data_IF_455952907365
#
_entry.id   IF_455952907365
#
_cell.length_a   1.000
_cell.length_b   1.000
_cell.length_c   1.000
_cell.angle_alpha   90.00
_cell.angle_beta   90.00
_cell.angle_gamma   90.00
#
_symmetry.space_group_name_H-M   'P 1'
#
loop_
_entity.id
_entity.type
_entity.pdbx_description
1 polymer ?
#
# COMPACT_ATOMS: atom_id res chain seq x y z
N UNK A 1 2.30 18.71 34.26
CA UNK A 1 2.79 18.21 33.46
C UNK A 1 3.00 18.65 32.34
N UNK A 2 4.61 19.29 31.30
CA UNK A 2 4.69 20.06 30.71
C UNK A 2 4.84 19.26 29.37
N UNK A 3 3.46 20.18 28.54
CA UNK A 3 3.72 19.20 27.00
C UNK A 3 5.15 19.46 26.53
N UNK A 4 5.62 18.42 25.90
CA UNK A 4 7.40 18.44 25.92
C UNK A 4 7.33 19.57 24.36
N UNK A 5 7.80 20.69 24.37
CA UNK A 5 7.66 21.81 23.24
C UNK A 5 7.66 21.37 21.81
N UNK A 6 8.64 20.11 21.75
CA UNK A 6 8.96 18.94 20.51
C UNK A 6 7.75 18.69 20.56
N UNK A 7 6.78 17.96 21.01
CA UNK A 7 5.79 17.15 21.26
C UNK A 7 4.48 18.22 20.80
N UNK A 8 4.36 19.24 20.75
CA UNK A 8 3.26 20.32 20.53
C UNK A 8 4.00 21.12 19.13
N UNK A 9 4.98 20.44 18.91
CA UNK A 9 5.63 21.09 17.56
C UNK A 9 5.31 20.21 16.62
N UNK A 10 5.47 18.92 16.74
CA UNK A 10 5.16 17.33 15.55
C UNK A 10 3.54 17.52 15.71
N UNK A 11 2.70 17.50 16.58
CA UNK A 11 1.39 17.41 16.59
C UNK A 11 0.59 18.75 15.56
N UNK A 12 1.62 19.75 15.64
CA UNK A 12 1.21 21.46 14.86
C UNK A 12 1.62 20.76 13.29
N UNK A 13 2.89 20.25 13.32
CA UNK A 13 3.12 19.99 12.15
C UNK A 13 2.33 19.22 11.30
N UNK A 14 2.12 17.82 12.00
CA UNK A 14 1.03 16.70 11.72
C UNK A 14 -0.03 17.36 11.34
N UNK A 15 -0.85 18.22 11.52
CA UNK A 15 -2.54 19.10 11.38
C UNK A 15 -2.06 19.57 10.31
N UNK A 16 -1.12 20.68 10.33
CA UNK A 16 -0.86 21.14 8.92
C UNK A 16 -0.76 20.25 7.56
N UNK A 17 -0.01 18.80 7.63
CA UNK A 17 0.15 18.14 6.63
C UNK A 17 -1.17 17.09 6.79
N UNK A 18 -2.85 17.47 7.29
CA UNK A 18 -3.81 16.37 7.14
C UNK A 18 -3.82 15.97 6.21
N UNK A 19 -4.06 17.15 5.07
CA UNK A 19 -4.30 16.56 3.77
C UNK A 19 -3.59 15.97 2.90
N UNK A 20 -2.45 16.12 2.80
CA UNK A 20 -1.16 14.92 2.52
C UNK A 20 -1.14 13.67 2.85
N UNK A 21 -1.46 13.37 4.55
CA UNK A 21 -1.64 12.36 4.91
C UNK A 21 -2.69 11.45 4.50
N UNK A 22 -3.99 12.00 4.48
CA UNK A 22 -5.24 11.41 3.72
C UNK A 22 -4.87 10.85 2.38
N UNK A 23 -4.39 11.99 2.17
CA UNK A 23 -3.93 11.80 0.35
C UNK A 23 -3.09 10.19 0.02
N UNK A 24 -2.13 9.99 1.19
CA UNK A 24 -1.74 8.76 1.01
C UNK A 24 -1.63 8.03 1.85
N UNK A 25 -2.65 7.73 2.75
CA UNK A 25 -3.51 7.10 3.74
C UNK A 25 -4.89 6.35 2.27
N UNK A 26 -5.34 7.11 1.38
CA UNK A 26 -6.29 6.37 0.69
C UNK A 26 -5.68 5.78 -0.43
N UNK A 27 -4.73 6.79 -0.47
CA UNK A 27 -3.59 5.59 -1.86
C UNK A 27 -3.22 4.27 -1.46
N UNK A 28 -2.73 4.49 -0.15
CA UNK A 28 -2.41 3.02 0.18
C UNK A 28 -3.42 2.45 0.40
N UNK A 29 -4.90 2.52 1.04
CA UNK A 29 -5.92 1.71 0.83
C UNK A 29 -6.33 1.49 -0.49
N UNK A 30 -5.98 1.97 -1.76
CA UNK A 30 -6.58 1.65 -2.98
C UNK A 30 -5.61 0.83 -3.56
N UNK A 31 -3.86 0.77 -3.16
CA UNK A 31 -3.47 0.41 -3.91
C UNK A 31 -3.40 -1.34 -2.99
N UNK A 32 -3.42 -1.60 -1.71
CA UNK A 32 -3.53 -2.57 -0.86
C UNK A 32 -4.63 -3.42 -1.70
N UNK A 33 -6.28 -2.91 -1.84
CA UNK A 33 -7.34 -3.47 -2.52
C UNK A 33 -7.03 -3.87 -3.65
N UNK A 34 -6.18 -3.17 -4.96
CA UNK A 34 -5.72 -3.78 -6.01
C UNK A 34 -4.85 -4.93 -6.10
N UNK A 35 -3.83 -4.59 -5.03
CA UNK A 35 -2.96 -6.17 -4.95
C UNK A 35 -3.97 -7.28 -4.93
N UNK A 36 -4.57 -6.99 -3.29
CA UNK A 36 -5.70 -8.17 -3.20
C UNK A 36 -6.40 -8.71 -4.47
N UNK A 37 -6.89 -7.67 -5.43
CA UNK A 37 -7.84 -7.82 -6.46
C UNK A 37 -7.04 -8.94 -7.29
N UNK A 38 -5.56 -8.42 -7.82
CA UNK A 38 -4.92 -9.05 -8.61
C UNK A 38 -3.95 -9.88 -8.13
N UNK A 39 -4.24 -10.42 -6.42
CA UNK A 39 -3.49 -11.51 -6.52
C UNK A 39 -4.56 -12.86 -6.73
N UNK A 40 -5.97 -12.05 -6.40
CA UNK A 40 -7.39 -13.11 -6.65
C UNK A 40 -7.71 -13.69 -7.68
N UNK A 41 -7.20 -13.03 -8.72
CA UNK A 41 -6.97 -13.04 -9.93
C UNK A 41 -6.47 -14.09 -10.40
N UNK A 42 -5.04 -13.83 -10.04
CA UNK A 42 -3.84 -14.83 -10.48
C UNK A 42 -4.62 -16.30 -10.19
N UNK A 43 -4.65 -16.42 -8.46
CA UNK A 43 -5.35 -17.69 -7.92
C UNK A 43 -6.51 -18.31 -9.21
N UNK A 44 -7.05 -17.78 -9.47
CA UNK A 44 -8.61 -17.95 -10.55
C UNK A 44 -7.89 -18.78 -11.50
N UNK A 45 -7.24 -17.87 -12.52
CA UNK A 45 -6.38 -18.62 -13.39
C UNK A 45 -5.17 -19.78 -13.22
N UNK A 46 -4.86 -19.58 -11.77
CA UNK A 46 -3.88 -21.32 -11.86
C UNK A 46 -4.91 -22.18 -11.72
N UNK A 47 -5.86 -21.60 -10.87
CA UNK A 47 -7.18 -23.07 -10.40
C UNK A 47 -7.52 -23.32 -11.97
N UNK A 48 -7.47 -22.65 -12.95
CA UNK A 48 -8.45 -22.90 -14.15
C UNK A 48 -7.28 -23.66 -14.87
N UNK A 49 -6.02 -22.77 -14.80
CA UNK A 49 -4.46 -23.62 -15.06
C UNK A 49 -4.64 -25.47 -14.64
N UNK A 50 -4.65 -25.26 -13.43
CA UNK A 50 -4.56 -26.89 -12.93
C UNK A 50 -6.20 -27.75 -13.23
N UNK A 51 -7.39 -27.07 -13.10
CA UNK A 51 -8.75 -28.03 -13.82
C UNK A 51 -7.92 -28.47 -15.44
N UNK A 52 -7.46 -27.48 -16.21
CA UNK A 52 -7.22 -28.41 -18.08
C UNK A 52 -6.05 -29.07 -17.67
N UNK A 53 -4.92 -29.02 -16.84
CA UNK A 53 -4.42 -30.29 -16.62
C UNK A 53 -4.85 -31.14 -15.72
N UNK A 54 -5.73 -31.42 -15.38
CA UNK A 54 -6.49 -32.24 -15.08
C UNK A 54 -7.35 -33.27 -15.42
N UNK A 55 -7.38 -32.23 -16.32
CA UNK A 55 -8.25 -33.17 -17.95
C UNK A 55 -7.89 -33.43 -18.54
N UNK A 56 -6.47 -33.40 -18.58
CA UNK A 56 -5.73 -33.89 -19.72
C UNK A 56 -5.76 -32.35 -21.33
N UNK A 57 -6.48 -31.35 -21.00
CA UNK A 57 -6.60 -30.38 -22.13
C UNK A 57 -5.40 -29.47 -22.21
N UNK A 58 -4.49 -30.08 -22.38
CA UNK A 58 -3.19 -29.45 -22.69
C UNK A 58 -2.90 -28.26 -23.79
N UNK A 59 -3.55 -28.05 -24.61
CA UNK A 59 -3.57 -26.61 -25.67
C UNK A 59 -4.42 -25.75 -24.94
N UNK A 60 -5.44 -26.32 -24.18
CA UNK A 60 -5.83 -25.17 -23.55
C UNK A 60 -4.95 -24.80 -22.28
N UNK A 61 -4.65 -25.47 -21.20
CA UNK A 61 -3.93 -25.49 -20.60
C UNK A 61 -2.42 -24.50 -20.88
N UNK A 62 -1.70 -24.93 -21.86
CA UNK A 62 -0.76 -24.08 -22.69
C UNK A 62 -1.27 -22.17 -23.00
N UNK A 63 -2.18 -22.05 -23.60
CA UNK A 63 -3.26 -21.03 -23.94
C UNK A 63 -3.14 -20.24 -22.54
N UNK A 64 -4.00 -20.76 -21.17
CA UNK A 64 -3.81 -20.27 -20.28
C UNK A 64 -3.18 -20.05 -19.45
N UNK A 65 -1.67 -20.73 -19.82
CA UNK A 65 -0.48 -20.53 -18.74
C UNK A 65 0.50 -19.34 -19.49
N UNK A 66 0.24 -19.25 -20.96
CA UNK A 66 1.05 -18.26 -21.07
C UNK A 66 0.75 -16.92 -21.60
N UNK A 67 -0.77 -17.02 -21.64
CA UNK A 67 -1.25 -15.93 -21.90
C UNK A 67 -1.62 -14.87 -20.46
N UNK A 68 -2.90 -15.79 -20.54
CA UNK A 68 -4.16 -15.52 -18.84
C UNK A 68 -2.72 -15.17 -17.95
N UNK A 69 -1.85 -16.41 -17.40
CA UNK A 69 -1.32 -16.57 -16.08
C UNK A 69 -0.12 -15.46 -16.36
N UNK A 70 0.32 -15.27 -17.56
CA UNK A 70 1.50 -14.35 -17.36
C UNK A 70 0.79 -12.63 -17.07
N UNK A 71 -0.21 -12.78 -18.38
CA UNK A 71 -0.86 -11.54 -17.88
C UNK A 71 -0.98 -10.73 -16.27
N UNK A 72 -1.40 -11.64 -15.63
CA UNK A 72 -2.44 -11.65 -13.91
C UNK A 72 -0.69 -11.46 -12.85
N UNK A 73 0.12 -12.09 -13.81
CA UNK A 73 1.77 -11.68 -13.14
C UNK A 73 2.15 -10.42 -12.67
N UNK A 74 2.30 -10.06 -14.55
CA UNK A 74 2.84 -8.88 -14.46
C UNK A 74 1.45 -7.37 -14.26
N UNK A 75 0.50 -8.22 -13.80
CA UNK A 75 -0.20 -7.25 -13.15
C UNK A 75 -0.37 -7.21 -11.86
N UNK A 76 -0.09 -8.21 -11.10
CA UNK A 76 0.34 -7.97 -9.70
C UNK A 76 1.44 -7.33 -9.40
N UNK A 77 2.37 -7.49 -10.40
CA UNK A 77 4.11 -7.00 -10.14
C UNK A 77 3.54 -5.35 -10.01
N UNK A 78 3.25 -4.85 -10.59
CA UNK A 78 2.20 -3.69 -11.16
C UNK A 78 1.46 -3.08 -10.03
N UNK A 79 0.59 -3.77 -9.68
CA UNK A 79 0.03 -3.26 -8.17
C UNK A 79 1.06 -2.87 -6.78
N UNK A 80 1.83 -4.35 -7.01
CA UNK A 80 2.79 -4.07 -5.80
C UNK A 80 3.96 -2.87 -5.88
N UNK A 81 4.00 -2.72 -6.92
CA UNK A 81 5.28 -1.32 -7.37
C UNK A 81 4.40 0.32 -6.99
N UNK A 82 2.95 0.14 -7.14
CA UNK A 82 1.92 0.73 -6.69
C UNK A 82 1.90 0.86 -5.25
N UNK A 83 1.69 0.26 -4.50
CA UNK A 83 1.64 0.03 -3.06
C UNK A 83 3.18 0.45 -2.60
N UNK A 84 4.10 0.09 -3.02
CA UNK A 84 5.66 0.26 -2.56
C UNK A 84 5.85 1.45 -2.73
N UNK A 85 5.11 2.10 -3.93
CA UNK A 85 5.43 3.99 -4.08
C UNK A 85 4.64 4.65 -3.13
N UNK A 86 3.16 4.26 -2.72
CA UNK A 86 2.14 4.80 -1.49
C UNK A 86 3.23 4.81 -0.09
N UNK A 87 3.71 3.19 -0.08
CA UNK A 87 4.43 3.29 1.09
C UNK A 87 5.97 4.34 1.25
N UNK A 88 6.73 4.64 0.32
CA UNK A 88 7.73 4.98 -0.26
C UNK A 88 6.88 6.61 0.24
N UNK A 89 5.99 6.85 -0.12
CA UNK A 89 5.63 8.78 0.00
C UNK A 89 5.05 8.68 1.50
N UNK A 90 4.85 7.57 2.53
CA UNK A 90 4.32 7.96 3.63
C UNK A 90 5.93 7.83 4.56
N UNK A 91 6.46 7.07 3.91
CA UNK A 91 8.16 7.09 5.03
C UNK A 91 8.69 8.36 4.59
N UNK A 92 8.67 9.08 3.47
CA UNK A 92 8.86 10.44 3.23
C UNK A 92 8.36 11.73 3.93
N UNK A 93 6.93 11.15 3.81
CA UNK A 93 5.86 12.67 4.59
C UNK A 93 6.75 12.64 6.23
N UNK A 94 6.84 11.27 7.14
CA UNK A 94 7.20 11.45 7.82
C UNK A 94 8.84 11.84 8.21
N UNK A 95 10.01 11.67 7.81
CA UNK A 95 10.86 11.98 7.63
C UNK A 95 11.06 13.64 7.27
N UNK A 96 10.32 13.94 6.37
CA UNK A 96 10.04 15.32 6.20
C UNK A 96 9.57 16.01 7.54
N UNK A 97 8.37 15.64 7.98
CA UNK A 97 8.26 16.13 9.40
C UNK A 97 9.06 16.26 10.34
N UNK A 98 9.93 14.74 10.28
CA UNK A 98 10.79 14.84 11.42
C UNK A 98 11.79 15.77 11.11
N UNK A 99 12.52 15.77 10.54
CA UNK A 99 13.21 17.07 9.62
C UNK A 99 12.88 18.80 10.22
N UNK A 100 11.38 18.85 9.79
CA UNK A 100 10.84 20.50 10.12
C UNK A 100 10.83 20.76 11.49
N UNK A 101 10.49 19.44 12.27
CA UNK A 101 10.42 19.85 13.61
C UNK A 101 11.45 19.69 14.56
N UNK A 102 12.72 18.86 13.96
CA UNK A 102 14.20 18.41 14.31
C UNK A 102 13.69 17.87 15.62
N UNK A 103 13.06 16.69 14.77
CA UNK A 103 12.96 15.30 15.66
C UNK A 103 13.27 14.03 15.02
N UNK A 104 13.34 13.20 16.04
CA UNK A 104 13.51 11.91 15.38
C UNK A 104 12.69 11.09 14.62
N UNK A 105 12.43 10.01 13.77
CA UNK A 105 11.49 9.85 13.19
C UNK A 105 10.93 9.25 13.93
N UNK A 106 11.00 8.45 14.57
CA UNK A 106 10.40 7.32 15.79
C UNK A 106 9.52 8.43 16.58
N UNK A 107 10.05 9.39 16.58
CA UNK A 107 9.19 9.98 17.44
C UNK A 107 7.57 10.95 16.83
N UNK A 108 7.82 11.04 15.46
CA UNK A 108 6.99 11.49 14.68
C UNK A 108 5.79 10.23 13.93
N UNK A 109 6.26 9.13 13.40
CA UNK A 109 5.63 8.09 12.79
C UNK A 109 4.81 7.87 13.48
N UNK A 110 4.30 7.31 15.06
CA UNK A 110 3.25 7.40 15.48
C UNK A 110 2.15 8.26 15.81
N UNK A 111 2.76 9.26 15.32
CA UNK A 111 0.98 10.74 15.25
C UNK A 111 1.03 10.70 13.87
N UNK A 112 1.50 10.59 12.68
CA UNK A 112 1.30 10.14 11.49
C UNK A 112 0.17 8.76 10.99
N UNK A 113 1.04 7.68 11.73
CA UNK A 113 0.05 6.62 11.79
C UNK A 113 -1.43 6.58 12.31
N UNK A 114 -1.12 7.22 13.63
CA UNK A 114 -2.82 7.27 14.09
C UNK A 114 -3.46 8.73 13.37
N UNK A 115 -2.83 9.55 12.67
CA UNK A 115 -3.30 10.26 12.05
C UNK A 115 -4.16 9.78 10.78
N UNK A 116 -3.70 8.39 9.87
CA UNK A 116 -4.46 7.98 9.14
C UNK A 116 -5.47 6.80 9.46
N UNK A 117 -5.35 6.20 10.73
CA UNK A 117 -6.39 5.91 11.16
C UNK A 117 -7.28 6.29 11.79
N UNK A 118 -7.19 6.97 12.23
CA UNK A 118 -8.33 8.36 12.49
C UNK A 118 -9.53 8.59 11.35
N UNK A 119 -9.08 8.63 10.08
CA UNK A 119 -9.56 8.64 9.28
C UNK A 119 -10.27 7.43 8.52
N UNK A 120 -10.13 6.20 8.99
CA UNK A 120 -11.13 4.94 8.39
C UNK A 120 -12.35 4.96 9.30
N UNK A 121 -12.45 6.17 11.23
CA UNK A 121 -13.23 5.78 11.52
C UNK A 121 -14.65 6.55 11.35
N UNK A 122 -14.22 7.53 10.07
CA UNK A 122 -15.38 8.57 9.60
C UNK A 122 -16.17 8.12 8.53
#
# INVERSE_FOLDING_TARGET
MAINNNQQKILTLVEGKAADIQTIDNNLLMEKAAVAMAIAKLRETLDKLEGHLNDREFQKASHVGYDELAHHFVYVQRTLAGLQTAAYQKEGLISNIAQEASAAYEEVAPHVDQKMQMAEKR
#
